data_IF_317080383641
#
_entry.id   IF_317080383641
#
_cell.length_a   1.000
_cell.length_b   1.000
_cell.length_c   1.000
_cell.angle_alpha   90.00
_cell.angle_beta   90.00
_cell.angle_gamma   90.00
#
_symmetry.space_group_name_H-M   'P 1'
#
loop_
_entity.id
_entity.type
_entity.pdbx_description
1 polymer ?
#
# COMPACT_ATOMS: atom_id res chain seq x y z
N UNK A 1 -31.69 11.27 13.36
CA UNK A 1 -31.43 10.57 14.47
C UNK A 1 -30.75 11.12 15.75
N UNK A 2 -30.59 12.23 16.00
CA UNK A 2 -30.59 12.53 17.58
C UNK A 2 -31.98 13.00 18.05
N UNK A 3 -32.68 13.72 16.83
CA UNK A 3 -33.73 13.49 17.83
C UNK A 3 -34.90 12.35 17.49
N UNK A 4 -33.99 11.21 17.27
CA UNK A 4 -34.59 9.94 17.44
C UNK A 4 -34.61 9.16 18.54
N UNK A 5 -33.37 9.60 19.31
CA UNK A 5 -32.73 8.94 20.54
C UNK A 5 -31.99 7.90 20.21
N UNK A 6 -30.94 7.61 19.10
CA UNK A 6 -30.35 6.73 18.50
C UNK A 6 -29.12 7.06 19.22
N UNK A 7 -28.67 5.70 19.93
CA UNK A 7 -27.29 5.50 20.68
C UNK A 7 -26.22 6.32 19.79
N UNK A 8 -24.94 6.27 19.96
CA UNK A 8 -23.92 7.14 19.00
C UNK A 8 -23.48 5.86 18.17
N UNK A 9 -23.20 4.90 18.88
CA UNK A 9 -22.95 3.69 17.62
C UNK A 9 -23.62 3.31 16.92
N UNK A 10 -25.51 3.45 16.85
CA UNK A 10 -25.82 3.63 16.13
C UNK A 10 -25.66 4.20 14.91
N UNK A 11 -25.82 6.10 15.31
CA UNK A 11 -25.51 6.97 14.37
C UNK A 11 -24.25 6.75 14.03
N UNK A 12 -23.00 5.94 14.44
CA UNK A 12 -21.63 5.92 13.66
C UNK A 12 -21.79 4.57 12.97
N UNK A 13 -22.63 3.36 13.41
CA UNK A 13 -22.62 2.58 12.19
C UNK A 13 -23.90 2.67 11.26
N UNK A 14 -24.96 3.43 11.14
CA UNK A 14 -25.93 3.54 9.77
C UNK A 14 -26.19 5.21 9.68
N UNK A 15 -25.31 6.35 10.43
CA UNK A 15 -25.24 7.53 9.66
C UNK A 15 -23.79 7.41 8.92
N UNK A 16 -22.67 7.32 10.31
CA UNK A 16 -21.49 8.12 9.45
C UNK A 16 -21.06 7.37 8.49
N UNK A 17 -20.69 5.65 9.10
CA UNK A 17 -20.13 4.79 8.06
C UNK A 17 -20.77 5.01 6.43
N UNK A 18 -22.20 4.80 6.33
CA UNK A 18 -22.41 4.99 4.94
C UNK A 18 -22.10 5.95 4.00
N UNK A 19 -21.83 7.31 4.95
CA UNK A 19 -21.92 8.74 4.36
C UNK A 19 -20.26 8.88 3.94
N UNK A 20 -19.10 8.25 4.92
CA UNK A 20 -18.27 8.22 4.57
C UNK A 20 -17.51 6.68 3.67
N UNK A 21 -18.56 5.69 3.46
CA UNK A 21 -17.78 5.09 2.87
C UNK A 21 -17.38 5.16 1.13
N UNK A 22 -17.57 6.46 0.49
CA UNK A 22 -16.79 6.39 -0.90
C UNK A 22 -15.26 7.09 -0.69
N UNK A 23 -15.23 7.65 -0.24
CA UNK A 23 -14.11 8.46 0.62
C UNK A 23 -13.21 7.75 0.80
N UNK A 24 -13.73 6.96 2.17
CA UNK A 24 -12.57 6.11 2.51
C UNK A 24 -12.19 4.70 1.63
N UNK A 25 -13.24 4.38 0.82
CA UNK A 25 -12.59 3.28 -0.25
C UNK A 25 -11.60 4.04 -1.07
N UNK A 26 -11.88 5.01 -1.66
CA UNK A 26 -10.67 5.76 -2.85
C UNK A 26 -9.26 5.85 -1.94
N UNK A 27 -9.19 6.02 -0.45
CA UNK A 27 -8.49 6.62 0.20
C UNK A 27 -7.73 5.12 0.69
N UNK A 28 -8.80 3.97 0.72
CA UNK A 28 -8.41 2.62 1.30
C UNK A 28 -7.07 2.34 -0.08
N UNK A 29 -8.18 2.40 -1.48
CA UNK A 29 -6.93 1.73 -2.56
C UNK A 29 -5.93 2.73 -3.03
N UNK A 30 -5.74 3.94 -2.67
CA UNK A 30 -4.62 4.56 -2.71
C UNK A 30 -3.70 4.40 -1.63
N UNK A 31 -4.01 4.04 -0.38
CA UNK A 31 -3.18 3.69 0.47
C UNK A 31 -2.60 2.84 0.59
N UNK A 32 -3.47 1.50 0.59
CA UNK A 32 -2.71 0.31 -0.30
C UNK A 32 -1.64 0.35 -1.74
N UNK A 33 -1.93 0.89 -2.87
CA UNK A 33 -0.58 1.10 -3.90
C UNK A 33 0.48 1.63 -3.48
N UNK A 34 -0.19 3.00 -2.48
CA UNK A 34 1.41 3.25 -1.80
C UNK A 34 1.74 2.61 -0.98
N UNK A 35 1.09 1.99 -0.10
CA UNK A 35 2.08 0.99 0.87
C UNK A 35 2.97 -0.38 -0.02
N UNK A 36 2.74 -0.63 -1.34
CA UNK A 36 3.51 -1.20 -1.56
C UNK A 36 4.54 -0.60 -2.77
N UNK A 37 3.79 0.77 -2.75
CA UNK A 37 5.04 1.71 -3.66
C UNK A 37 6.41 2.19 -2.44
N UNK A 38 5.90 2.25 -1.16
CA UNK A 38 6.68 2.70 -0.28
C UNK A 38 8.13 2.44 -0.23
N UNK A 39 9.10 3.32 -0.92
CA UNK A 39 10.47 3.14 -1.06
C UNK A 39 10.74 4.19 -0.11
N UNK A 40 11.09 5.44 -0.15
CA UNK A 40 11.84 6.51 0.55
C UNK A 40 11.68 5.75 2.19
N UNK A 41 10.67 6.14 2.72
CA UNK A 41 10.17 5.67 4.42
C UNK A 41 10.99 4.17 4.63
N UNK A 42 10.35 2.92 3.84
CA UNK A 42 11.51 1.90 4.22
C UNK A 42 13.21 2.01 3.99
N UNK A 43 13.40 2.62 2.92
CA UNK A 43 15.26 2.34 2.54
C UNK A 43 16.38 3.90 3.58
N UNK A 44 14.93 4.67 4.01
CA UNK A 44 16.14 5.49 4.71
C UNK A 44 16.25 4.68 6.36
N UNK A 45 14.87 4.11 6.81
CA UNK A 45 14.61 3.60 7.97
C UNK A 45 15.82 2.22 7.99
N UNK A 46 15.81 1.96 6.96
CA UNK A 46 16.76 0.49 6.86
C UNK A 46 17.81 0.23 6.41
N UNK A 47 17.98 1.75 5.50
CA UNK A 47 19.50 1.81 5.76
C UNK A 47 20.56 2.43 7.17
N UNK A 48 19.65 2.85 7.81
CA UNK A 48 19.81 3.62 8.93
C UNK A 48 19.91 3.15 10.25
N UNK A 49 19.15 2.27 10.56
CA UNK A 49 19.45 1.46 11.93
C UNK A 49 20.83 1.44 12.06
N UNK A 50 21.51 1.97 13.34
CA UNK A 50 22.68 1.94 13.39
C UNK A 50 23.38 0.85 13.79
N UNK A 51 23.46 -0.30 13.57
CA UNK A 51 24.06 -1.82 13.37
C UNK A 51 24.46 -1.69 11.99
N UNK A 52 25.96 -1.34 12.16
CA UNK A 52 26.56 -0.61 10.99
C UNK A 52 26.95 -2.10 9.99
N UNK A 53 27.21 -1.75 8.60
CA UNK A 53 27.65 -2.26 7.44
C UNK A 53 26.35 -3.23 6.70
N UNK A 54 24.80 -3.16 6.97
CA UNK A 54 24.18 -3.60 5.88
C UNK A 54 23.76 -2.43 4.93
N UNK A 55 23.49 -3.23 3.50
CA UNK A 55 22.73 -2.00 2.82
C UNK A 55 21.07 -2.44 3.50
N UNK A 56 20.25 -1.39 2.63
CA UNK A 56 19.10 -0.93 3.12
C UNK A 56 18.59 -2.54 3.11
N UNK A 57 17.69 -2.51 4.30
CA UNK A 57 17.07 -3.90 4.40
C UNK A 57 17.24 -4.96 5.85
N UNK A 58 17.82 -4.21 6.57
CA UNK A 58 17.75 -5.33 7.81
C UNK A 58 19.00 -6.49 8.12
N UNK A 59 19.82 -7.00 9.05
CA UNK A 59 20.62 -7.81 8.98
C UNK A 59 19.84 -9.05 8.22
N UNK A 60 20.48 -9.83 7.77
CA UNK A 60 19.84 -10.92 6.89
C UNK A 60 18.52 -10.72 5.72
N UNK A 61 18.93 -9.10 5.57
CA UNK A 61 17.33 -8.90 4.49
C UNK A 61 16.10 -9.20 4.78
N UNK A 62 16.47 -9.14 6.42
CA UNK A 62 14.66 -9.04 7.02
C UNK A 62 13.64 -8.32 7.01
N UNK A 63 14.28 -7.15 6.99
CA UNK A 63 13.01 -5.87 6.27
C UNK A 63 13.02 -5.43 4.77
N UNK A 64 13.58 -6.62 4.18
CA UNK A 64 13.80 -6.07 2.77
C UNK A 64 12.32 -6.25 1.79
N UNK A 65 11.36 -5.13 1.12
CA UNK A 65 10.73 -4.70 0.19
C UNK A 65 11.12 -4.76 -0.42
N UNK A 66 9.71 -5.63 -1.41
CA UNK A 66 10.42 -5.50 -3.39
C UNK A 66 11.06 -4.28 -4.43
N UNK A 67 10.35 -3.29 -3.60
CA UNK A 67 11.03 -1.81 -4.08
C UNK A 67 12.20 -1.32 -3.43
N UNK A 68 12.94 -2.02 -2.46
CA UNK A 68 14.30 -2.06 -1.88
C UNK A 68 15.32 -3.12 -3.21
N UNK A 69 14.36 -3.59 -2.91
CA UNK A 69 15.28 -4.46 -3.88
C UNK A 69 15.23 -4.97 -5.56
N UNK A 70 14.16 -4.14 -6.05
CA UNK A 70 14.61 -3.45 -7.12
C UNK A 70 15.40 -2.18 -7.33
N UNK A 71 15.58 -1.42 -6.28
CA UNK A 71 16.51 -0.12 -6.73
C UNK A 71 17.82 -0.93 -6.43
N UNK A 72 18.02 -2.05 -5.25
CA UNK A 72 19.01 -2.61 -5.35
C UNK A 72 19.83 -3.80 -6.55
N UNK A 73 19.37 -4.06 -7.32
CA UNK A 73 18.95 -5.14 -8.49
C UNK A 73 19.72 -3.83 -9.79
N UNK A 74 18.41 -2.08 -9.61
CA UNK A 74 19.20 -1.49 -10.61
C UNK A 74 20.40 -0.87 -10.23
N UNK A 75 21.07 -0.60 -9.07
CA UNK A 75 21.99 0.16 -8.98
C UNK A 75 23.13 -0.05 -8.72
N UNK A 76 23.77 -1.73 -8.18
CA UNK A 76 24.90 -2.35 -7.32
C UNK A 76 25.16 -3.49 -8.47
N UNK A 77 24.16 -3.84 -8.89
CA UNK A 77 24.30 -4.83 -10.01
C UNK A 77 24.60 -4.17 -11.58
N UNK A 78 25.91 -3.62 -12.14
CA UNK A 78 25.76 -3.40 -13.32
C UNK A 78 25.02 -4.20 -14.96
N UNK A 79 24.42 -5.28 -14.71
CA UNK A 79 23.59 -6.13 -15.66
C UNK A 79 22.38 -6.44 -15.05
N UNK A 80 22.20 -6.32 -13.83
CA UNK A 80 20.75 -6.45 -13.90
C UNK A 80 19.47 -5.66 -13.58
N UNK A 81 19.57 -4.77 -14.49
CA UNK A 81 18.72 -3.43 -15.30
C UNK A 81 17.45 -4.01 -15.59
N UNK A 82 18.01 -5.24 -16.59
CA UNK A 82 16.54 -5.93 -17.41
C UNK A 82 15.93 -6.88 -16.41
N UNK A 83 16.30 -7.04 -14.86
CA UNK A 83 16.07 -7.87 -14.46
C UNK A 83 15.15 -7.12 -13.06
N UNK A 84 15.91 -5.76 -12.58
CA UNK A 84 15.03 -4.99 -11.57
C UNK A 84 13.43 -4.56 -12.49
N UNK A 85 13.82 -4.37 -13.85
CA UNK A 85 12.66 -3.68 -14.90
C UNK A 85 11.64 -4.99 -14.66
N UNK A 86 11.96 -6.20 -15.04
CA UNK A 86 11.05 -7.53 -14.72
C UNK A 86 10.33 -7.81 -13.43
N UNK A 87 11.05 -7.21 -12.35
CA UNK A 87 10.52 -7.37 -10.98
C UNK A 87 9.36 -6.45 -11.12
N UNK A 88 10.12 -5.10 -11.17
CA UNK A 88 8.92 -3.78 -11.21
C UNK A 88 7.39 -4.44 -12.24
N UNK A 89 8.06 -5.19 -13.16
CA UNK A 89 6.32 -5.19 -13.86
C UNK A 89 5.38 -6.34 -13.26
N UNK A 90 6.04 -7.79 -12.35
CA UNK A 90 5.50 -7.92 -11.71
C UNK A 90 4.77 -7.28 -10.76
N UNK A 91 5.35 -6.60 -9.88
CA UNK A 91 4.68 -5.88 -8.62
C UNK A 91 3.51 -5.30 -9.26
N UNK A 92 4.02 -4.53 -10.57
CA UNK A 92 3.04 -3.92 -11.10
C UNK A 92 1.83 -4.68 -11.16
N UNK A 93 1.81 -6.00 -11.81
CA UNK A 93 0.54 -6.92 -12.36
C UNK A 93 0.24 -7.12 -10.58
N UNK A 94 0.91 -7.54 -10.09
CA UNK A 94 0.14 -7.61 -8.36
C UNK A 94 -0.82 -6.52 -8.26
N UNK A 95 -0.14 -5.30 -8.05
CA UNK A 95 -1.09 -3.76 -7.61
C UNK A 95 -2.12 -3.88 -8.33
N UNK A 96 -1.72 -4.44 -9.66
CA UNK A 96 -3.07 -3.88 -10.59
C UNK A 96 -3.96 -5.29 -10.34
N UNK A 97 -3.99 -6.17 -10.06
CA UNK A 97 -4.79 -7.50 -9.76
C UNK A 97 -5.16 -6.63 -8.49
N UNK A 98 -4.86 -6.45 -7.62
CA UNK A 98 -5.35 -5.80 -5.77
C UNK A 98 -6.26 -4.64 -6.19
N UNK A 99 -6.11 -4.07 -7.36
CA UNK A 99 -6.89 -2.77 -7.64
C UNK A 99 -7.94 -3.38 -8.16
N UNK A 100 -8.44 -4.34 -9.17
CA UNK A 100 -8.96 -4.74 -10.14
C UNK A 100 -9.99 -5.38 -9.19
N UNK A 101 -9.69 -6.38 -8.00
CA UNK A 101 -10.15 -6.85 -7.20
C UNK A 101 -10.98 -5.64 -6.70
N UNK A 102 -10.13 -5.16 -5.42
CA UNK A 102 -10.58 -4.15 -4.77
C UNK A 102 -11.70 -2.78 -5.55
N UNK A 103 -11.71 -2.89 -6.65
CA UNK A 103 -12.75 -1.88 -7.38
C UNK A 103 -14.33 -2.74 -7.94
N UNK A 104 -13.73 -4.13 -8.11
CA UNK A 104 -14.81 -5.34 -8.33
C UNK A 104 -16.10 -5.34 -6.93
N UNK A 105 -15.26 -5.18 -5.48
CA UNK A 105 -15.72 -5.89 -4.94
C UNK A 105 -16.81 -4.32 -4.38
N UNK A 106 -15.64 -3.48 -4.78
CA UNK A 106 -16.76 -1.69 -4.08
C UNK A 106 -17.72 -1.63 -5.12
N UNK A 107 -17.66 -1.74 -6.27
CA UNK A 107 -19.03 -1.33 -7.64
C UNK A 107 -20.13 -2.13 -7.24
N UNK A 108 -20.02 -2.74 -6.19
CA UNK A 108 -21.32 -3.75 -5.55
C UNK A 108 -22.07 -2.48 -5.21
N UNK A 109 -21.42 -1.85 -4.01
CA UNK A 109 -21.63 -1.31 -2.69
C UNK A 109 -21.87 0.45 -2.65
N UNK A 110 -21.49 1.08 -3.75
CA UNK A 110 -21.91 2.88 -3.84
C UNK A 110 -22.43 3.05 -5.12
N UNK A 111 -23.65 2.97 -4.10
CA UNK A 111 -24.74 4.13 -4.89
C UNK A 111 -23.86 5.76 -5.40
N UNK A 112 -23.44 5.55 -6.07
CA UNK A 112 -23.12 7.29 -6.56
C UNK A 112 -24.94 7.75 -6.66
N UNK A 113 -24.85 8.87 -6.23
CA UNK A 113 -26.19 9.91 -6.80
C UNK A 113 -25.64 11.04 -6.80
#
# INVERSE_FOLDING_TARGET
ARMDGANDWVILRRVIWPLVTPVTFFLLIANTIGAFQAFDPIYVLTRDLGFGRGGAGGPLETTLTVTVYIFRNFYERANAVGYAAAVALFLFLIILGLTVIQFRLFSKRVHYQ
#
